data_IF_282717505161
#
_entry.id   IF_282717505161
#
_cell.length_a   1.000
_cell.length_b   1.000
_cell.length_c   1.000
_cell.angle_alpha   90.00
_cell.angle_beta   90.00
_cell.angle_gamma   90.00
#
_symmetry.space_group_name_H-M   'P 1'
#
loop_
_entity.id
_entity.type
_entity.pdbx_description
1 polymer ?
#
# COMPACT_ATOMS: atom_id res chain seq x y z
N UNK A 1 6.81 -6.29 3.87
CA UNK A 1 7.88 -4.72 3.95
C UNK A 1 6.83 -4.36 4.97
N UNK A 2 7.59 -3.48 6.20
CA UNK A 2 6.61 -3.34 7.12
C UNK A 2 7.18 -1.60 7.00
N UNK A 3 6.17 -0.53 6.96
CA UNK A 3 6.52 0.81 6.82
C UNK A 3 6.79 1.68 7.96
N UNK A 4 6.55 0.58 9.77
CA UNK A 4 6.51 1.36 10.37
C UNK A 4 6.14 2.48 10.92
N UNK A 5 4.82 3.11 10.30
CA UNK A 5 3.64 3.71 10.33
C UNK A 5 2.40 3.16 9.81
N UNK A 6 1.27 3.61 10.37
CA UNK A 6 0.39 3.38 9.43
C UNK A 6 0.45 4.56 7.83
N UNK A 7 0.31 4.16 7.19
CA UNK A 7 0.16 4.52 5.45
C UNK A 7 -1.12 4.33 5.04
N UNK A 8 -1.86 5.39 4.06
CA UNK A 8 -2.87 5.47 3.31
C UNK A 8 -2.08 4.82 1.74
N UNK A 9 -2.23 3.69 1.85
CA UNK A 9 -1.96 3.12 -0.18
C UNK A 9 -2.74 3.01 -0.80
N UNK A 10 -3.00 2.94 -1.98
CA UNK A 10 -3.66 3.32 -3.27
C UNK A 10 -3.26 3.11 -4.43
N UNK A 11 -2.09 2.65 -4.81
CA UNK A 11 -1.26 2.21 -5.87
C UNK A 11 -0.20 1.46 -5.47
N UNK A 12 0.36 0.28 -6.73
CA UNK A 12 1.03 -0.55 -6.52
C UNK A 12 1.68 -0.93 -7.74
N UNK A 13 2.87 -0.97 -8.12
CA UNK A 13 3.91 -0.78 -9.22
C UNK A 13 4.64 -1.57 -9.41
N UNK A 14 4.48 -2.84 -10.31
CA UNK A 14 6.13 -3.84 -10.21
C UNK A 14 6.85 -3.55 -11.51
N UNK A 15 7.85 -4.15 -10.96
CA UNK A 15 9.00 -4.28 -12.39
C UNK A 15 9.65 -5.59 -12.23
N UNK A 16 10.06 -5.69 -13.89
CA UNK A 16 10.33 -7.19 -13.76
C UNK A 16 12.26 -6.93 -14.27
N UNK A 17 13.15 -8.22 -14.55
CA UNK A 17 13.74 -7.86 -15.11
C UNK A 17 13.49 -8.41 -16.44
N UNK A 18 13.51 -8.02 -17.67
CA UNK A 18 13.08 -7.93 -18.81
C UNK A 18 14.01 -8.54 -20.35
N UNK A 19 15.43 -9.20 -19.61
CA UNK A 19 16.35 -9.70 -20.79
C UNK A 19 15.71 -10.77 -21.56
N UNK A 20 14.72 -10.01 -22.61
CA UNK A 20 13.71 -11.10 -22.84
C UNK A 20 14.61 -11.44 -24.42
N UNK A 21 14.72 -12.73 -25.35
CA UNK A 21 14.01 -13.63 -24.47
C UNK A 21 14.38 -14.48 -23.66
N UNK A 22 15.35 -14.36 -22.78
CA UNK A 22 16.29 -15.09 -21.43
C UNK A 22 15.52 -15.23 -20.53
N UNK A 23 14.99 -14.23 -20.47
CA UNK A 23 14.00 -14.17 -18.89
C UNK A 23 12.67 -14.74 -19.51
N UNK A 24 11.92 -14.86 -18.27
CA UNK A 24 10.99 -15.74 -18.20
C UNK A 24 10.50 -14.29 -17.45
N UNK A 25 8.81 -14.60 -17.08
CA UNK A 25 7.97 -13.44 -16.17
C UNK A 25 6.42 -13.64 -15.16
N UNK A 26 6.76 -13.18 -14.19
CA UNK A 26 5.39 -13.41 -13.52
C UNK A 26 3.97 -13.26 -14.20
N UNK A 27 2.92 -14.07 -14.31
CA UNK A 27 1.82 -13.74 -15.01
C UNK A 27 0.76 -13.41 -14.04
N UNK A 28 1.28 -13.94 -12.55
CA UNK A 28 0.37 -13.25 -11.95
C UNK A 28 1.10 -13.31 -10.40
N UNK A 29 0.58 -12.27 -9.60
CA UNK A 29 0.84 -11.98 -8.32
C UNK A 29 0.36 -11.56 -6.75
N UNK A 30 -0.19 -11.92 -5.78
CA UNK A 30 -0.91 -11.69 -4.41
C UNK A 30 -0.08 -10.89 -3.21
N UNK A 31 -0.82 -9.55 -3.16
CA UNK A 31 0.08 -9.36 -2.34
C UNK A 31 -1.11 -9.27 -1.06
N UNK A 32 -1.15 -9.65 -0.07
CA UNK A 32 -1.62 -9.35 1.45
C UNK A 32 -1.27 -7.97 1.96
N UNK A 33 -2.49 -7.12 2.57
CA UNK A 33 -2.32 -6.17 3.55
C UNK A 33 -2.29 -6.57 4.79
N UNK A 34 -2.25 -5.38 5.92
CA UNK A 34 -1.84 -5.65 7.24
C UNK A 34 -3.54 -5.93 7.76
N UNK A 35 -4.11 -5.08 7.40
CA UNK A 35 -5.63 -5.63 7.51
C UNK A 35 -6.15 -7.37 7.26
N UNK A 36 -5.38 -8.10 6.61
CA UNK A 36 -5.79 -9.21 6.62
C UNK A 36 -6.49 -9.63 4.79
N UNK A 37 -6.58 -8.31 4.24
CA UNK A 37 -7.07 -8.56 2.89
C UNK A 37 -5.79 -8.64 1.63
N UNK A 38 -6.08 -9.35 0.80
CA UNK A 38 -5.28 -10.10 -0.19
C UNK A 38 -5.69 -9.62 -1.85
N UNK A 39 -5.12 -8.93 -2.59
CA UNK A 39 -5.14 -8.62 -4.03
C UNK A 39 -4.54 -9.67 -4.74
N UNK A 40 -5.15 -9.93 -5.85
CA UNK A 40 -4.19 -10.49 -6.97
C UNK A 40 -4.46 -9.18 -8.28
N UNK A 41 -3.08 -9.12 -8.65
CA UNK A 41 -2.66 -8.52 -9.60
C UNK A 41 -2.15 -9.64 -10.91
N UNK A 42 -3.01 -9.03 -12.39
CA UNK A 42 -2.32 -9.90 -13.39
C UNK A 42 -1.41 -8.69 -14.14
N UNK A 43 -0.43 -9.62 -14.44
CA UNK A 43 1.03 -8.82 -15.08
C UNK A 43 0.48 -9.04 -16.78
N UNK A 44 1.93 -8.16 -17.18
CA UNK A 44 2.19 -9.14 -18.62
C UNK A 44 3.45 -8.28 -18.94
N UNK A 45 3.88 -9.50 -20.16
CA UNK A 45 5.28 -9.43 -20.09
C UNK A 45 5.99 -8.16 -20.80
N UNK A 46 6.58 -7.98 -20.23
CA UNK A 46 6.77 -6.49 -20.13
C UNK A 46 8.11 -5.99 -19.31
N UNK A 47 8.93 -4.82 -19.85
CA UNK A 47 10.09 -4.27 -18.75
C UNK A 47 9.50 -3.15 -18.58
N UNK A 48 8.35 -2.31 -18.35
CA UNK A 48 8.08 -1.14 -18.32
C UNK A 48 6.95 -1.13 -16.55
N UNK A 49 6.81 -0.48 -16.46
CA UNK A 49 6.69 -0.03 -15.00
C UNK A 49 4.95 -0.73 -15.03
N UNK A 50 4.66 -1.70 -14.36
CA UNK A 50 2.83 -2.37 -14.09
C UNK A 50 2.41 -1.66 -13.04
N UNK A 51 1.76 -0.83 -13.17
CA UNK A 51 0.69 -0.05 -12.21
C UNK A 51 -0.26 -0.18 -12.14
N UNK A 52 -0.94 -0.47 -11.11
CA UNK A 52 -2.70 -0.76 -10.20
C UNK A 52 -2.71 0.17 -9.50
N UNK A 53 -3.75 0.48 -9.70
CA UNK A 53 -5.33 1.51 -8.28
C UNK A 53 -5.84 0.21 -7.55
N UNK A 54 -5.70 0.72 -6.49
CA UNK A 54 -6.42 -0.26 -5.74
C UNK A 54 -7.37 1.04 -4.80
N UNK A 55 -8.25 0.01 -3.75
CA UNK A 55 -8.78 0.34 -3.29
C UNK A 55 -8.51 0.79 -1.91
N UNK A 56 -8.20 2.20 -1.82
CA UNK A 56 -7.44 3.11 -0.72
C UNK A 56 -7.31 2.22 0.59
N UNK A 57 -6.37 2.04 1.00
CA UNK A 57 -6.81 1.24 2.43
C UNK A 57 -5.45 1.91 3.39
N UNK A 58 -5.92 1.98 4.48
CA UNK A 58 -4.65 2.39 5.56
C UNK A 58 -4.09 0.99 6.25
N UNK A 59 -2.89 0.94 6.24
CA UNK A 59 -1.59 -0.58 6.30
C UNK A 59 -0.74 -0.03 7.05
N UNK A 60 0.03 -1.41 7.83
CA UNK A 60 1.32 -0.79 8.58
C UNK A 60 2.31 -1.73 7.63
N UNK A 61 2.08 -2.81 6.82
CA UNK A 61 2.69 -3.75 5.88
C UNK A 61 1.84 -4.20 5.10
N UNK A 62 2.63 -4.42 4.03
CA UNK A 62 2.13 -5.33 2.39
C UNK A 62 3.28 -6.78 2.93
N UNK A 63 2.75 -7.41 2.10
CA UNK A 63 3.27 -8.92 2.12
C UNK A 63 3.19 -9.30 0.45
N UNK A 64 4.35 -9.82 -0.43
CA UNK A 64 4.49 -10.03 -1.50
C UNK A 64 4.87 -11.91 -1.36
N UNK A 65 3.29 -12.15 -2.06
CA UNK A 65 3.31 -13.94 -2.40
C UNK A 65 2.79 -14.49 -3.10
N UNK A 66 2.75 -15.84 -3.51
CA UNK A 66 1.95 -16.50 -4.34
C UNK A 66 2.22 -15.88 -5.90
N UNK A 67 3.72 -16.16 -6.18
CA UNK A 67 4.27 -15.57 -7.35
C UNK A 67 4.02 -16.60 -8.08
N UNK A 68 3.16 -16.63 -9.31
CA UNK A 68 2.57 -17.49 -10.54
C UNK A 68 3.64 -17.32 -12.01
N UNK A 69 4.70 -18.09 -12.04
CA UNK A 69 4.87 -18.10 -13.54
C UNK A 69 4.68 -18.20 -14.33
N UNK A 70 4.86 -17.36 -15.51
CA UNK A 70 4.17 -17.80 -16.96
C UNK A 70 4.48 -19.11 -17.44
N UNK A 71 3.58 -19.77 -17.97
CA UNK A 71 3.98 -20.99 -18.74
C UNK A 71 4.94 -20.80 -20.31
N UNK A 72 5.72 -20.83 -20.19
CA UNK A 72 7.00 -20.51 -20.90
C UNK A 72 8.09 -21.71 -20.63
N UNK A 73 8.89 -21.90 -21.53
CA UNK A 73 10.10 -22.53 -21.80
C UNK A 73 11.05 -22.11 -20.95
N UNK A 74 11.13 -20.95 -20.33
CA UNK A 74 12.16 -19.73 -19.69
C UNK A 74 12.65 -20.19 -18.44
N UNK A 75 13.92 -20.52 -18.06
CA UNK A 75 13.59 -21.03 -16.31
C UNK A 75 13.52 -20.00 -15.33
N UNK A 76 13.76 -19.24 -15.41
CA UNK A 76 13.86 -17.92 -14.08
C UNK A 76 12.74 -17.16 -14.61
N UNK A 77 11.88 -16.54 -13.75
CA UNK A 77 11.20 -15.11 -13.94
C UNK A 77 12.24 -14.12 -12.22
N UNK A 78 12.10 -13.21 -12.79
CA UNK A 78 12.83 -11.73 -11.93
C UNK A 78 12.04 -10.81 -11.58
N UNK A 79 11.75 -10.24 -10.23
CA UNK A 79 11.12 -9.14 -9.79
C UNK A 79 12.23 -8.12 -9.62
N UNK A 80 12.15 -7.18 -10.10
CA UNK A 80 13.52 -6.49 -9.73
C UNK A 80 13.73 -4.93 -8.63
N UNK A 81 12.07 -4.93 -8.94
CA UNK A 81 11.22 -3.98 -7.70
C UNK A 81 9.90 -4.06 -8.11
N UNK A 82 9.58 -3.52 -6.19
CA UNK A 82 8.08 -3.16 -5.90
C UNK A 82 7.82 -2.36 -5.51
N UNK A 83 7.09 -1.01 -5.76
CA UNK A 83 6.66 0.20 -4.92
C UNK A 83 5.38 0.21 -4.68
N UNK A 84 5.12 0.87 -4.03
CA UNK A 84 3.81 0.98 -2.57
C UNK A 84 3.60 2.68 -2.90
N UNK A 85 2.88 3.09 -3.33
CA UNK A 85 2.31 4.02 -3.31
C UNK A 85 1.24 4.87 -2.84
N UNK A 86 1.28 5.54 -2.18
CA UNK A 86 0.27 6.62 -1.36
C UNK A 86 0.31 7.82 -0.47
N UNK A 87 -0.37 8.54 0.11
CA UNK A 87 -0.06 9.43 1.63
C UNK A 87 0.51 8.86 2.99
N UNK A 88 0.75 9.87 3.76
CA UNK A 88 0.58 9.66 5.06
C UNK A 88 -0.87 9.69 5.64
N UNK A 89 -1.03 9.03 6.73
CA UNK A 89 -2.10 9.29 7.26
C UNK A 89 -2.69 10.36 8.01
N UNK A 90 -3.19 11.75 7.79
CA UNK A 90 -2.84 12.63 8.83
C UNK A 90 -3.27 12.32 9.75
N UNK A 91 -2.40 12.36 10.66
CA UNK A 91 -2.86 12.77 12.33
C UNK A 91 -3.77 13.60 12.72
N UNK A 92 -5.13 12.73 13.63
CA UNK A 92 -6.13 13.41 13.89
C UNK A 92 -5.20 14.24 14.94
N UNK A 93 -5.27 16.09 14.18
CA UNK A 93 -5.22 17.37 15.32
C UNK A 93 -5.85 17.10 16.26
N UNK A 94 -5.21 16.93 17.31
CA UNK A 94 -5.56 16.68 18.84
C UNK A 94 -6.09 18.47 19.17
N UNK A 95 -7.54 18.51 18.92
CA UNK A 95 -8.05 19.95 19.40
C UNK A 95 -7.69 20.27 20.46
N UNK A 96 -6.91 21.04 20.91
CA UNK A 96 -6.71 21.58 22.23
C UNK A 96 -7.35 21.66 22.43
N UNK A 97 -7.55 21.45 24.25
CA UNK A 97 -8.37 21.62 25.18
C UNK A 97 -8.34 22.97 25.63
N UNK A 98 -8.95 23.95 25.31
CA UNK A 98 -8.46 25.00 25.80
C UNK A 98 -9.96 25.12 26.86
N UNK A 99 -9.55 25.47 28.17
CA UNK A 99 -10.02 25.43 29.19
C UNK A 99 -10.68 25.97 29.36
N UNK A 100 -11.97 26.95 28.96
CA UNK A 100 -12.64 28.41 29.17
C UNK A 100 -13.67 27.95 30.54
N UNK A 101 -12.73 27.85 31.89
CA UNK A 101 -14.08 28.38 32.95
C UNK A 101 -14.81 29.34 32.72
N UNK A 102 -15.72 29.03 31.91
CA UNK A 102 -17.26 30.01 32.12
C UNK A 102 -17.53 30.45 33.76
N UNK A 103 -17.53 31.08 34.76
CA UNK A 103 -17.15 31.80 35.74
C UNK A 103 -18.97 32.55 35.27
N UNK A 104 -19.81 31.92 36.31
CA UNK A 104 -21.33 32.29 36.23
C UNK A 104 -21.11 33.61 37.31
N UNK A 105 -21.81 34.39 37.30
CA UNK A 105 -22.47 35.35 38.17
C UNK A 105 -23.15 35.16 38.98
N UNK A 106 -23.84 34.91 40.33
CA UNK A 106 -24.33 34.75 40.91
C UNK A 106 -25.34 36.05 41.21
N UNK A 107 -26.72 35.87 40.94
CA UNK A 107 -27.20 37.39 41.15
C UNK A 107 -27.43 37.72 43.00
N UNK A 108 -27.39 39.19 42.68
CA UNK A 108 -28.01 39.95 44.48
C UNK A 108 -28.98 39.77 44.54
N UNK A 109 -29.64 39.04 45.16
CA UNK A 109 -30.75 40.10 46.22
C UNK A 109 -30.53 40.17 47.37
N UNK A 110 -31.65 41.60 47.62
CA UNK A 110 -31.20 42.76 48.45
C UNK A 110 -33.22 42.68 48.84
#
# INVERSE_FOLDING_TARGET
MEFGKPVRVDEIVFYFRADFPHDSWWKEVSVTFSSGKTSRFPLVKSGAAQGFSIEPCIVEWVELHGLIRAEDILPFPALTQIEIWGTEVAGAATFGIDDEVGRAPLPLSL
#
